data_IF_387564231391
#
_entry.id   IF_387564231391
#
_cell.length_a   1.000
_cell.length_b   1.000
_cell.length_c   1.000
_cell.angle_alpha   90.00
_cell.angle_beta   90.00
_cell.angle_gamma   90.00
#
_symmetry.space_group_name_H-M   'P 1'
#
loop_
_entity.id
_entity.type
_entity.pdbx_description
1 polymer ?
#
# COMPACT_ATOMS: atom_id res chain seq x y z
N UNK A 1 6.14 37.25 -19.71
CA UNK A 1 7.80 37.70 -19.99
C UNK A 1 8.30 35.85 -20.02
N UNK A 2 8.90 35.66 -21.49
CA UNK A 2 9.89 34.66 -21.63
C UNK A 2 11.01 34.67 -20.83
N UNK A 3 11.26 33.60 -20.16
CA UNK A 3 12.66 33.59 -19.43
C UNK A 3 13.93 33.54 -20.56
N UNK A 4 14.62 34.49 -19.79
CA UNK A 4 15.83 34.82 -20.64
C UNK A 4 16.60 33.36 -20.73
N UNK A 5 16.49 32.84 -21.89
CA UNK A 5 17.76 31.44 -22.05
C UNK A 5 18.98 32.29 -21.71
N UNK A 6 19.87 31.79 -20.67
CA UNK A 6 21.28 32.41 -20.68
C UNK A 6 21.96 31.75 -21.71
N UNK A 7 22.73 32.09 -22.75
CA UNK A 7 23.46 31.14 -23.67
C UNK A 7 24.70 31.37 -23.32
N UNK A 8 25.34 30.59 -22.27
CA UNK A 8 26.22 30.33 -21.54
C UNK A 8 26.11 28.91 -21.03
N UNK A 9 27.49 27.99 -21.55
CA UNK A 9 27.14 27.15 -20.45
C UNK A 9 28.22 26.61 -19.04
N UNK A 10 27.86 26.00 -18.75
CA UNK A 10 29.26 26.10 -17.42
C UNK A 10 30.01 26.81 -17.13
N UNK A 11 30.76 27.41 -16.24
CA UNK A 11 32.07 27.96 -15.95
C UNK A 11 33.12 26.72 -16.64
N UNK A 12 33.97 27.31 -17.20
CA UNK A 12 34.62 26.58 -17.80
C UNK A 12 35.81 26.10 -16.63
N UNK A 13 36.62 26.30 -15.76
CA UNK A 13 37.22 26.08 -14.43
C UNK A 13 36.13 24.99 -13.63
N UNK A 14 34.95 25.05 -13.79
CA UNK A 14 34.06 24.17 -13.41
C UNK A 14 33.67 22.69 -13.90
N UNK A 15 34.06 22.67 -14.85
CA UNK A 15 33.92 21.68 -16.37
C UNK A 15 35.49 20.94 -15.92
N UNK A 16 36.30 21.71 -15.52
CA UNK A 16 37.59 21.41 -15.85
C UNK A 16 37.91 20.36 -14.27
N UNK A 17 37.16 20.93 -13.28
CA UNK A 17 37.09 20.68 -12.31
C UNK A 17 36.10 19.35 -12.20
N UNK A 18 35.44 19.62 -12.80
CA UNK A 18 34.34 18.11 -12.86
C UNK A 18 35.36 16.63 -13.15
N UNK A 19 35.68 16.94 -14.39
CA UNK A 19 36.59 16.09 -15.13
C UNK A 19 37.45 15.68 -13.97
N UNK A 20 38.43 16.56 -13.58
CA UNK A 20 39.54 15.92 -12.41
C UNK A 20 38.69 15.23 -11.53
N UNK A 21 37.51 15.81 -10.88
CA UNK A 21 37.37 14.57 -9.72
C UNK A 21 36.27 13.31 -10.60
N UNK A 22 36.03 13.70 -11.53
CA UNK A 22 35.34 12.13 -11.75
C UNK A 22 36.57 11.62 -12.73
N UNK A 23 37.75 12.09 -13.19
CA UNK A 23 38.87 11.32 -13.42
C UNK A 23 39.50 10.17 -11.42
N UNK A 24 39.26 10.69 -10.80
CA UNK A 24 39.58 10.07 -9.35
C UNK A 24 38.54 9.10 -8.42
N UNK A 25 37.58 9.55 -8.65
CA UNK A 25 36.08 9.52 -8.35
C UNK A 25 35.00 9.23 -9.37
N UNK A 26 35.20 8.24 -10.24
CA UNK A 26 34.33 7.91 -11.42
C UNK A 26 32.59 8.04 -10.72
N UNK A 27 31.87 9.10 -11.87
CA UNK A 27 30.87 9.44 -11.54
C UNK A 27 30.21 9.91 -10.26
N UNK A 28 31.40 10.86 -9.20
CA UNK A 28 30.75 11.92 -8.18
C UNK A 28 30.17 12.79 -9.03
N UNK A 29 30.09 13.66 -10.12
CA UNK A 29 30.03 14.79 -10.11
C UNK A 29 29.00 14.66 -11.21
N UNK A 30 27.71 15.00 -11.43
CA UNK A 30 27.41 14.90 -12.84
C UNK A 30 26.25 16.08 -13.06
N UNK A 31 25.78 16.23 -14.37
CA UNK A 31 25.16 17.90 -14.23
C UNK A 31 23.67 17.39 -13.87
N UNK A 32 23.06 18.22 -13.20
CA UNK A 32 21.65 18.43 -12.46
C UNK A 32 20.55 17.62 -13.47
N UNK A 33 20.75 18.04 -15.18
CA UNK A 33 20.21 17.56 -16.03
C UNK A 33 20.19 16.09 -15.95
N UNK A 34 21.24 15.56 -15.84
CA UNK A 34 21.48 14.02 -16.37
C UNK A 34 20.98 13.35 -15.53
N UNK A 35 20.81 14.10 -14.09
CA UNK A 35 20.40 12.88 -12.89
C UNK A 35 19.00 12.21 -12.87
N UNK A 36 18.72 11.11 -13.09
CA UNK A 36 18.17 10.10 -12.97
C UNK A 36 17.31 9.98 -11.58
N UNK A 37 15.76 10.23 -11.63
CA UNK A 37 15.08 10.05 -10.46
C UNK A 37 15.01 8.59 -10.52
N UNK A 38 15.10 7.78 -9.57
CA UNK A 38 15.20 6.31 -8.62
C UNK A 38 13.91 5.77 -9.10
N UNK A 39 13.85 4.59 -9.59
CA UNK A 39 12.11 4.15 -10.13
C UNK A 39 11.37 3.73 -8.66
N UNK A 40 9.90 4.00 -8.63
CA UNK A 40 9.48 3.93 -7.40
C UNK A 40 8.49 2.79 -7.35
N UNK A 41 8.32 1.93 -6.28
CA UNK A 41 7.61 1.22 -6.18
C UNK A 41 6.48 1.16 -5.33
N UNK A 42 5.43 0.46 -6.62
CA UNK A 42 4.29 0.53 -5.90
C UNK A 42 3.59 -0.08 -5.10
N UNK A 43 2.62 0.44 -4.21
CA UNK A 43 2.21 -0.11 -2.90
C UNK A 43 0.96 -0.56 -2.92
N UNK A 44 0.23 -1.04 -4.66
CA UNK A 44 -0.24 -2.26 -4.72
C UNK A 44 -1.74 -1.76 -4.47
N UNK A 45 -1.91 -0.09 -3.96
CA UNK A 45 -2.69 1.06 -3.72
C UNK A 45 -2.82 2.21 -4.55
N UNK A 46 -3.87 2.02 -5.71
CA UNK A 46 -3.57 3.54 -6.91
C UNK A 46 -3.51 5.02 -5.59
N UNK A 47 -4.64 4.61 -4.48
CA UNK A 47 -4.18 6.24 -3.93
C UNK A 47 -3.25 6.46 -3.01
N UNK A 48 -2.33 5.02 -2.67
CA UNK A 48 -1.72 4.95 -1.41
C UNK A 48 -0.28 5.79 -2.60
N UNK A 49 -0.40 5.23 -3.80
CA UNK A 49 0.62 5.42 -4.60
C UNK A 49 0.63 7.28 -5.16
N UNK A 50 -0.85 7.28 -5.16
CA UNK A 50 -0.64 9.09 -5.72
C UNK A 50 -0.28 9.49 -4.15
N UNK A 51 -0.64 9.22 -3.08
CA UNK A 51 -0.28 10.02 -2.08
C UNK A 51 1.13 9.99 -1.91
N UNK A 52 2.01 9.24 -2.27
CA UNK A 52 3.31 9.14 -2.05
C UNK A 52 4.24 9.48 -2.98
N UNK A 53 3.60 10.36 -4.32
CA UNK A 53 3.86 10.93 -5.47
C UNK A 53 4.41 9.64 -6.72
N UNK A 54 3.38 8.52 -6.77
CA UNK A 54 3.69 7.59 -7.50
C UNK A 54 4.60 6.43 -7.18
N UNK A 55 4.29 6.50 -5.79
CA UNK A 55 4.53 4.71 -5.52
C UNK A 55 5.93 4.89 -4.12
N UNK A 56 6.30 4.26 -3.60
CA UNK A 56 7.36 4.50 -2.61
C UNK A 56 8.71 4.71 -3.27
N UNK A 57 9.42 5.80 -2.42
CA UNK A 57 10.45 6.12 -3.29
C UNK A 57 11.80 4.84 -3.30
N UNK A 58 11.80 4.87 -4.20
CA UNK A 58 13.14 3.73 -4.85
C UNK A 58 14.74 4.17 -4.10
N UNK A 59 15.44 3.64 -3.33
CA UNK A 59 16.76 3.80 -3.21
C UNK A 59 16.36 4.63 -1.29
N UNK A 60 15.78 4.64 -0.96
CA UNK A 60 15.39 4.96 0.15
C UNK A 60 14.94 4.11 1.25
N UNK A 61 14.67 4.55 2.63
CA UNK A 61 14.15 4.02 3.77
C UNK A 61 12.69 4.70 4.28
N UNK A 62 12.45 3.74 4.63
CA UNK A 62 10.31 4.23 4.81
C UNK A 62 10.04 3.81 5.70
N UNK A 63 9.79 4.52 7.03
CA UNK A 63 9.11 4.18 8.54
C UNK A 63 7.33 4.08 7.55
N UNK A 64 6.67 2.68 8.23
CA UNK A 64 5.43 2.20 8.13
C UNK A 64 4.82 2.83 9.77
N UNK A 65 4.27 3.55 10.52
CA UNK A 65 3.74 3.67 11.58
C UNK A 65 2.39 3.32 11.72
N UNK A 66 1.99 2.34 13.14
CA UNK A 66 0.83 2.52 13.54
C UNK A 66 0.39 1.80 14.74
N UNK A 67 -0.68 1.47 15.16
CA UNK A 67 -1.09 1.19 16.44
C UNK A 67 -1.39 -0.66 15.71
N UNK A 68 -1.49 -1.57 16.74
CA UNK A 68 -1.81 -3.07 16.44
C UNK A 68 -2.93 -3.37 15.44
N UNK A 69 -3.12 -4.40 14.86
CA UNK A 69 -4.28 -4.66 14.07
C UNK A 69 -4.56 -3.14 12.77
N UNK A 70 -3.94 -2.43 12.40
CA UNK A 70 -4.32 -1.33 11.90
C UNK A 70 -3.63 -1.43 10.49
N UNK A 71 -3.30 -2.65 9.58
CA UNK A 71 -2.47 -3.37 9.04
C UNK A 71 -1.59 -2.71 7.77
N UNK A 72 -0.83 -2.30 9.20
CA UNK A 72 0.90 -2.22 9.13
C UNK A 72 1.39 -3.28 7.80
N UNK A 73 1.68 -4.45 8.34
CA UNK A 73 2.05 -5.69 7.53
C UNK A 73 1.37 -5.81 6.16
N UNK A 74 -0.28 -6.04 6.71
CA UNK A 74 -0.61 -6.15 5.28
C UNK A 74 -0.55 -4.83 4.11
N UNK A 75 -0.32 -3.83 4.35
CA UNK A 75 0.55 -2.53 2.92
C UNK A 75 1.30 -3.52 2.94
N UNK A 76 2.29 -3.87 3.10
CA UNK A 76 3.55 -4.08 3.08
C UNK A 76 3.73 -5.10 2.65
N UNK A 77 2.98 -6.51 2.74
CA UNK A 77 2.71 -7.42 1.55
C UNK A 77 2.13 -7.54 0.43
N UNK A 78 1.04 -6.34 0.45
CA UNK A 78 0.46 -5.89 -0.96
C UNK A 78 1.94 -4.84 -1.43
N UNK A 79 2.43 -4.31 -1.36
CA UNK A 79 3.92 -4.04 -1.74
C UNK A 79 4.50 -5.05 -2.32
N UNK A 80 5.04 -5.86 -1.62
CA UNK A 80 5.73 -7.38 -2.24
C UNK A 80 4.81 -7.56 -3.14
N UNK A 81 3.46 -8.55 -3.23
CA UNK A 81 2.88 -8.88 -3.86
C UNK A 81 2.67 -8.06 -5.51
N UNK A 82 2.30 -6.83 -5.64
CA UNK A 82 2.56 -6.25 -6.38
C UNK A 82 3.16 -5.29 -7.11
N UNK A 83 4.82 -5.81 -6.56
CA UNK A 83 5.94 -5.26 -7.44
C UNK A 83 6.67 -6.94 -8.40
N UNK A 84 6.18 -7.86 -7.15
CA UNK A 84 7.02 -9.07 -7.68
C UNK A 84 5.53 -9.81 -8.68
N UNK A 85 4.55 -9.17 -8.84
CA UNK A 85 3.61 -9.01 -10.25
C UNK A 85 4.12 -8.06 -11.26
N UNK A 86 4.90 -7.54 -11.48
CA UNK A 86 5.31 -6.40 -12.10
C UNK A 86 6.79 -6.81 -12.88
N UNK A 87 7.61 -7.67 -11.68
CA UNK A 87 9.26 -8.01 -12.20
C UNK A 87 9.22 -9.11 -11.63
N UNK A 88 9.07 -10.36 -12.62
CA UNK A 88 9.18 -11.54 -12.03
C UNK A 88 10.61 -12.01 -11.34
N UNK A 89 11.80 -11.20 -11.26
CA UNK A 89 13.03 -11.21 -10.40
C UNK A 89 12.70 -10.64 -9.13
N UNK A 90 12.08 -9.99 -8.87
CA UNK A 90 11.54 -9.74 -7.68
C UNK A 90 11.69 -9.83 -6.93
N UNK A 91 12.81 -9.69 -5.56
CA UNK A 91 13.09 -10.77 -4.03
C UNK A 91 12.97 -9.61 -3.09
N UNK A 92 12.26 -9.92 -2.12
CA UNK A 92 11.97 -9.25 -1.00
C UNK A 92 13.19 -9.80 -0.05
N UNK A 93 14.01 -9.43 0.66
CA UNK A 93 14.09 -9.43 2.42
C UNK A 93 13.59 -9.14 3.22
N UNK A 94 12.99 -10.04 4.46
CA UNK A 94 12.21 -9.55 5.15
C UNK A 94 12.85 -10.33 6.67
N UNK A 95 13.22 -9.42 7.41
CA UNK A 95 13.49 -9.56 8.35
C UNK A 95 12.27 -9.86 9.87
N UNK A 96 11.91 -10.83 9.96
CA UNK A 96 10.88 -11.04 11.00
C UNK A 96 11.32 -11.17 12.17
N UNK A 97 11.77 -10.25 13.02
CA UNK A 97 11.90 -9.75 14.28
C UNK A 97 10.94 -10.41 15.34
N UNK A 98 9.36 -10.67 15.03
CA UNK A 98 8.41 -10.72 15.66
C UNK A 98 7.70 -12.48 14.78
N UNK A 99 6.50 -12.65 13.58
CA UNK A 99 6.89 -13.40 12.87
C UNK A 99 6.22 -13.29 11.63
N UNK A 100 7.13 -14.27 10.88
CA UNK A 100 6.20 -13.93 9.30
C UNK A 100 5.17 -15.22 9.16
N UNK A 101 3.92 -14.69 8.92
CA UNK A 101 3.09 -15.52 8.50
C UNK A 101 2.38 -15.57 7.05
N UNK A 102 3.25 -16.69 6.38
CA UNK A 102 3.05 -17.78 5.16
C UNK A 102 1.86 -17.40 4.50
N UNK A 103 0.69 -18.06 5.54
CA UNK A 103 -0.50 -18.19 4.71
C UNK A 103 -1.35 -16.65 4.87
N UNK A 104 -1.01 -15.94 5.01
CA UNK A 104 -1.24 -14.47 5.27
C UNK A 104 -0.51 -13.29 4.47
N UNK A 105 0.68 -14.10 3.95
CA UNK A 105 1.46 -13.54 3.03
C UNK A 105 0.48 -14.03 1.52
N UNK A 106 0.66 -15.76 1.60
CA UNK A 106 -0.03 -15.75 0.65
C UNK A 106 -1.55 -15.64 0.06
N UNK A 107 -2.05 -15.40 1.19
CA UNK A 107 -3.52 -14.79 0.79
C UNK A 107 -3.89 -13.39 0.40
N UNK A 108 -2.36 -12.80 1.06
CA UNK A 108 -2.47 -11.03 -0.18
C UNK A 108 -1.55 -11.07 -1.17
N UNK A 109 -1.51 -12.50 -1.79
CA UNK A 109 -0.51 -12.55 -3.10
C UNK A 109 0.92 -12.39 -3.37
N UNK A 110 1.03 -12.47 -2.14
CA UNK A 110 3.07 -12.75 -2.12
C UNK A 110 3.03 -14.21 -2.90
N UNK A 111 4.25 -13.91 -3.55
CA UNK A 111 4.89 -15.19 -3.95
C UNK A 111 6.46 -15.36 -2.80
N UNK A 112 5.97 -16.80 -2.16
CA UNK A 112 6.73 -16.84 -0.58
C UNK A 112 8.30 -17.50 -1.34
N UNK A 113 8.22 -17.74 -2.27
CA UNK A 113 9.66 -18.68 -3.08
C UNK A 113 10.35 -17.34 -3.70
N UNK A 114 10.15 -16.53 -3.46
CA UNK A 114 11.10 -15.19 -3.87
C UNK A 114 10.84 -14.05 -2.64
N UNK A 115 10.59 -14.09 -1.35
CA UNK A 115 11.04 -13.61 -0.03
C UNK A 115 11.95 -14.44 0.81
N UNK A 116 13.29 -13.64 1.26
CA UNK A 116 14.12 -14.40 2.25
C UNK A 116 13.63 -14.00 3.41
N UNK A 117 13.83 -14.94 3.93
CA UNK A 117 13.31 -14.57 5.92
C UNK A 117 14.34 -15.02 6.49
N UNK A 118 14.16 -14.15 7.34
CA UNK A 118 15.52 -13.92 8.69
C UNK A 118 14.71 -13.46 10.15
N UNK A 119 14.45 -14.92 10.77
CA UNK A 119 13.72 -14.81 11.80
C UNK A 119 15.12 -14.04 12.86
N UNK A 120 14.66 -13.21 13.26
CA UNK A 120 15.97 -12.87 14.64
C UNK A 120 15.40 -11.67 15.25
N UNK A 121 15.60 -11.71 16.64
CA UNK A 121 15.44 -10.05 17.38
C UNK A 121 16.40 -9.36 17.86
N UNK A 122 17.91 -10.33 17.98
CA UNK A 122 19.24 -9.61 17.53
C UNK A 122 19.85 -8.14 16.67
N UNK A 123 19.41 -6.68 17.11
CA UNK A 123 19.53 -5.82 16.45
C UNK A 123 20.39 -5.59 15.54
N UNK A 124 21.78 -6.03 16.11
CA UNK A 124 23.16 -6.03 15.67
C UNK A 124 23.24 -7.20 14.01
N UNK A 125 22.92 -8.42 14.26
CA UNK A 125 22.90 -8.96 13.28
C UNK A 125 21.96 -8.86 12.16
N UNK A 126 20.69 -8.27 12.81
CA UNK A 126 19.68 -7.84 11.58
C UNK A 126 20.28 -6.81 10.49
N UNK A 127 20.70 -5.77 11.64
CA UNK A 127 21.35 -4.35 10.69
C UNK A 127 22.43 -4.66 10.19
N UNK A 128 23.36 -5.67 10.41
CA UNK A 128 24.57 -5.86 9.56
C UNK A 128 23.76 -6.94 7.93
N UNK A 129 22.96 -7.66 8.34
CA UNK A 129 22.54 -8.50 7.66
C UNK A 129 21.97 -7.61 6.10
N UNK A 130 20.71 -6.27 6.57
CA UNK A 130 20.37 -5.51 6.01
C UNK A 130 21.18 -4.73 5.21
N UNK A 131 22.27 -4.45 5.31
CA UNK A 131 23.25 -3.39 4.89
C UNK A 131 24.00 -4.42 3.76
N UNK A 132 24.17 -5.88 4.13
CA UNK A 132 25.15 -6.46 3.45
C UNK A 132 24.19 -7.07 2.30
N UNK A 133 23.01 -7.24 2.08
CA UNK A 133 22.05 -7.39 1.01
C UNK A 133 21.92 -5.85 0.18
N UNK A 134 21.29 -4.61 1.03
CA UNK A 134 21.94 -3.37 0.51
C UNK A 134 22.74 -3.25 -0.55
N UNK A 135 23.78 -3.39 0.07
CA UNK A 135 25.38 -3.06 -0.54
C UNK A 135 25.53 -4.16 -1.46
N UNK A 136 24.71 -5.54 -1.62
CA UNK A 136 25.45 -6.33 -3.05
C UNK A 136 24.45 -6.46 -4.25
N UNK A 137 22.84 -5.43 -3.33
CA UNK A 137 22.08 -5.31 -4.35
C UNK A 137 21.50 -6.45 -5.47
N UNK A 138 21.50 -8.24 -4.21
CA UNK A 138 20.86 -9.10 -4.65
C UNK A 138 19.29 -8.96 -4.30
N UNK A 139 18.86 -7.67 -3.85
CA UNK A 139 17.68 -7.54 -3.36
C UNK A 139 16.78 -6.32 -3.72
N UNK A 140 15.54 -6.24 -4.24
CA UNK A 140 14.74 -5.24 -4.72
C UNK A 140 14.09 -4.54 -3.24
N UNK A 141 13.80 -5.10 -2.56
CA UNK A 141 13.34 -4.50 -0.89
C UNK A 141 13.90 -5.19 0.19
N UNK A 142 14.19 -4.46 1.39
CA UNK A 142 14.33 -4.83 2.40
C UNK A 142 13.12 -4.81 3.79
N UNK A 143 12.11 -5.51 4.30
CA UNK A 143 11.80 -5.40 5.46
C UNK A 143 12.26 -5.27 6.62
N UNK A 144 11.73 -4.60 7.76
CA UNK A 144 11.90 -4.69 9.11
C UNK A 144 10.87 -5.16 9.77
N UNK A 145 10.01 -6.19 10.03
CA UNK A 145 8.74 -6.14 10.63
C UNK A 145 9.51 -6.86 12.42
N UNK A 146 9.42 -6.11 13.38
CA UNK A 146 8.91 -4.86 13.49
C UNK A 146 10.00 -4.37 14.37
N UNK A 147 10.41 -2.74 13.98
CA UNK A 147 11.48 -2.06 15.15
C UNK A 147 11.73 -2.70 16.42
N UNK A 148 10.30 -2.81 17.00
CA UNK A 148 10.43 -2.49 18.41
C UNK A 148 10.72 -3.70 19.36
N UNK A 149 10.69 -5.03 18.40
CA UNK A 149 10.99 -6.26 18.97
C UNK A 149 12.60 -6.44 18.72
N UNK A 150 13.22 -5.69 18.03
CA UNK A 150 14.91 -5.52 18.32
C UNK A 150 15.23 -5.27 19.84
N UNK A 151 16.26 -6.28 19.73
CA UNK A 151 17.08 -6.17 21.22
C UNK A 151 18.56 -6.00 21.00
N UNK A 152 19.02 -5.04 21.55
CA UNK A 152 20.79 -4.80 21.26
C UNK A 152 21.64 -6.26 22.31
N UNK A 153 22.56 -6.75 21.49
CA UNK A 153 23.57 -7.96 22.07
C UNK A 153 24.10 -7.62 23.72
N UNK A 154 24.14 -6.34 24.00
CA UNK A 154 24.42 -6.38 25.28
C UNK A 154 23.45 -5.80 26.24
N UNK A 155 21.98 -5.30 25.58
CA UNK A 155 20.95 -5.28 26.45
C UNK A 155 20.65 -6.78 26.29
N UNK A 156 20.67 -7.42 25.74
CA UNK A 156 20.25 -9.15 25.98
C UNK A 156 21.18 -9.81 27.35
N UNK A 157 22.69 -9.88 27.37
CA UNK A 157 23.11 -9.69 28.20
C UNK A 157 23.29 -9.43 29.78
N UNK A 158 22.54 -8.61 29.92
CA UNK A 158 22.56 -7.43 30.76
C UNK A 158 21.15 -8.39 31.88
N UNK A 159 21.13 -8.47 33.29
CA UNK A 159 19.96 -8.45 33.89
C UNK A 159 19.38 -7.50 34.28
N UNK A 160 18.08 -8.04 34.43
CA UNK A 160 16.70 -7.43 34.18
C UNK A 160 16.71 -5.58 35.27
N UNK A 161 17.54 -5.85 36.24
CA UNK A 161 17.63 -4.53 36.92
C UNK A 161 19.15 -3.34 36.53
N UNK A 162 20.21 -3.84 35.60
CA UNK A 162 21.19 -3.58 34.70
C UNK A 162 20.26 -2.11 33.68
N UNK A 163 20.73 -0.84 34.01
CA UNK A 163 20.36 0.26 33.22
C UNK A 163 21.40 0.06 31.63
N UNK A 164 20.52 -0.33 30.59
CA UNK A 164 20.77 -0.05 29.16
C UNK A 164 20.68 1.28 28.41
N UNK A 165 21.35 2.47 28.96
CA UNK A 165 20.68 3.76 28.80
C UNK A 165 20.83 4.10 27.41
N UNK A 166 19.78 4.09 26.14
CA UNK A 166 20.21 4.64 24.52
C UNK A 166 20.76 3.83 23.40
N UNK A 167 21.42 2.39 24.10
CA UNK A 167 21.82 1.39 22.79
C UNK A 167 21.18 1.52 21.64
N UNK A 168 20.16 0.89 21.65
CA UNK A 168 19.18 0.52 20.50
C UNK A 168 18.88 1.73 19.69
N UNK A 169 19.14 3.04 20.25
CA UNK A 169 18.86 4.52 19.31
C UNK A 169 20.37 4.77 18.94
N UNK A 170 21.19 4.36 19.43
CA UNK A 170 22.75 4.85 18.90
C UNK A 170 22.67 3.99 17.94
N UNK A 171 22.79 2.36 18.12
CA UNK A 171 22.67 2.02 17.07
C UNK A 171 22.31 1.61 15.88
N UNK A 172 20.85 2.35 16.12
CA UNK A 172 19.98 2.58 14.88
C UNK A 172 20.41 3.85 14.20
N UNK A 173 21.04 4.85 14.76
CA UNK A 173 21.85 5.91 14.19
C UNK A 173 23.09 5.42 13.69
N UNK A 174 23.53 4.67 13.85
CA UNK A 174 25.09 4.08 12.96
C UNK A 174 24.34 3.21 11.94
N UNK A 175 22.91 2.03 12.24
CA UNK A 175 22.86 1.73 10.63
C UNK A 175 22.24 2.65 9.86
N UNK A 176 21.47 3.83 10.21
CA UNK A 176 21.31 4.60 9.08
C UNK A 176 22.11 5.30 8.16
N UNK A 177 23.12 5.81 8.95
CA UNK A 177 24.42 6.73 8.55
C UNK A 177 25.23 5.31 7.76
N UNK A 178 25.53 4.14 8.10
CA UNK A 178 26.06 3.01 6.75
C UNK A 178 24.82 2.78 5.69
N UNK A 179 23.68 2.66 5.84
CA UNK A 179 22.85 2.30 5.29
C UNK A 179 22.40 3.50 3.50
N UNK A 180 22.95 4.75 3.93
CA UNK A 180 22.99 6.08 2.80
C UNK A 180 23.92 5.52 1.95
N UNK A 181 25.24 4.96 2.76
CA UNK A 181 26.04 4.41 1.56
C UNK A 181 25.98 2.98 0.73
N UNK A 182 25.09 1.97 1.60
CA UNK A 182 24.65 0.92 0.77
C UNK A 182 23.34 0.83 -0.09
N UNK A 183 22.58 1.78 0.10
CA UNK A 183 21.73 2.09 -0.68
C UNK A 183 21.88 3.02 -1.95
N UNK A 184 22.82 3.51 -1.79
CA UNK A 184 23.41 4.10 -3.23
C UNK A 184 23.62 3.72 -4.28
N UNK A 185 23.02 4.48 -4.86
CA UNK A 185 22.45 4.07 -6.56
C UNK A 185 23.79 5.19 -8.08
N UNK A 186 23.87 4.69 -8.83
CA UNK A 186 24.07 5.59 -10.01
C UNK A 186 23.08 7.12 -10.09
N UNK A 187 24.07 7.80 -9.97
CA UNK A 187 23.08 9.42 -10.34
C UNK A 187 22.77 9.39 -12.04
N UNK A 188 23.14 8.52 -12.90
CA UNK A 188 23.35 8.75 -14.47
C UNK A 188 22.91 7.42 -15.05
N UNK A 189 23.60 6.37 -14.35
CA UNK A 189 23.05 4.91 -15.23
C UNK A 189 21.59 4.23 -14.55
N UNK A 190 21.02 3.93 -15.33
CA UNK A 190 19.51 3.40 -15.00
C UNK A 190 20.01 1.75 -14.94
N UNK A 191 20.92 1.13 -14.95
CA UNK A 191 21.31 -0.53 -14.85
C UNK A 191 21.33 -0.96 -13.62
N UNK A 192 21.65 0.21 -12.63
CA UNK A 192 21.11 0.09 -11.08
C UNK A 192 20.01 -0.55 -10.71
N UNK A 193 20.46 -1.96 -10.38
CA UNK A 193 18.37 -2.51 -9.62
C UNK A 193 18.30 -1.60 -8.30
N UNK A 194 16.85 -0.84 -8.12
CA UNK A 194 16.40 -0.51 -6.77
C UNK A 194 16.37 -1.09 -5.74
N UNK A 195 16.66 0.07 -4.61
CA UNK A 195 16.04 -0.71 -3.46
C UNK A 195 15.01 0.19 -2.67
N UNK A 196 14.14 -0.41 -2.13
CA UNK A 196 13.19 0.02 -1.22
C UNK A 196 13.47 -0.39 0.32
N UNK A 197 13.88 0.19 1.13
CA UNK A 197 14.09 -0.34 2.56
C UNK A 197 12.53 0.32 3.02
N UNK A 198 11.85 -0.80 3.77
CA UNK A 198 10.21 -0.36 4.75
C UNK A 198 10.97 -0.91 6.42
N UNK A 199 10.82 0.00 7.34
CA UNK A 199 11.03 -0.73 8.59
C UNK A 199 9.33 -0.17 9.27
N UNK A 200 8.76 -1.29 9.87
CA UNK A 200 7.54 -1.37 10.38
C UNK A 200 7.51 -1.12 11.39
N UNK A 201 6.75 0.01 12.40
CA UNK A 201 6.89 0.55 13.99
C UNK A 201 5.66 0.49 14.02
N UNK A 202 5.84 0.73 15.89
CA UNK A 202 4.23 1.15 16.35
C UNK A 202 4.42 2.33 17.27
N UNK A 203 3.08 3.19 17.28
CA UNK A 203 3.24 3.95 18.57
C UNK A 203 3.29 3.39 20.08
N UNK A 204 3.81 4.41 20.55
CA UNK A 204 3.69 4.08 22.30
C UNK A 204 3.24 4.96 22.70
N UNK A 205 2.31 5.21 24.15
CA UNK A 205 2.11 6.31 24.87
C UNK A 205 3.68 6.83 25.29
N UNK A 206 3.58 8.14 25.00
CA UNK A 206 4.68 9.53 25.20
C UNK A 206 3.94 9.82 27.44
N UNK A 207 4.65 8.87 28.28
CA UNK A 207 4.54 9.09 29.69
C UNK A 207 5.04 10.44 29.92
N UNK A 208 4.32 10.78 30.89
CA UNK A 208 5.16 12.34 31.53
C UNK A 208 4.42 13.54 30.12
N UNK A 209 4.25 13.30 29.27
CA UNK A 209 3.79 14.55 28.07
C UNK A 209 1.97 14.82 28.26
N UNK A 210 1.55 15.57 27.93
CA UNK A 210 0.43 16.52 28.11
C UNK A 210 -0.03 16.65 26.64
N UNK A 211 -1.11 16.56 26.12
CA UNK A 211 -1.60 17.40 24.69
C UNK A 211 -3.00 17.43 24.83
N UNK A 212 -3.27 18.45 24.50
CA UNK A 212 -4.54 19.04 24.12
C UNK A 212 -5.31 18.20 22.94
N UNK A 213 -4.68 17.30 22.35
CA UNK A 213 -5.59 16.38 21.37
C UNK A 213 -5.57 15.10 21.71
N UNK A 214 -5.17 14.36 23.24
CA UNK A 214 -5.60 13.21 23.13
C UNK A 214 -4.19 12.61 23.70
N UNK A 215 -3.87 11.02 24.38
CA UNK A 215 -2.90 10.71 24.46
C UNK A 215 -1.23 11.30 23.82
N UNK A 216 0.09 11.64 24.45
CA UNK A 216 1.05 11.96 23.50
C UNK A 216 1.32 10.78 23.19
N UNK A 217 1.65 10.59 21.98
CA UNK A 217 2.35 9.03 21.23
C UNK A 217 3.91 9.26 21.09
N UNK A 218 4.58 8.70 20.54
CA UNK A 218 5.94 8.36 20.59
C UNK A 218 6.22 7.03 19.89
N UNK A 219 7.69 7.21 18.87
CA UNK A 219 7.90 5.72 18.88
C UNK A 219 9.02 5.07 19.25
N UNK A 220 9.37 3.74 18.99
CA UNK A 220 10.73 3.15 19.71
C UNK A 220 11.62 3.53 18.53
N UNK A 221 13.13 3.74 19.47
CA UNK A 221 14.38 4.13 19.01
C UNK A 221 14.73 5.12 18.56
N UNK A 222 14.53 6.60 19.49
CA UNK A 222 14.90 7.66 19.42
C UNK A 222 14.70 9.02 18.46
N UNK A 223 14.76 9.71 18.04
CA UNK A 223 14.44 10.58 17.54
C UNK A 223 15.04 10.55 16.00
N UNK A 224 16.39 10.22 16.79
CA UNK A 224 17.46 10.90 14.87
C UNK A 224 17.14 9.54 13.80
N UNK A 225 16.28 8.35 13.90
CA UNK A 225 15.45 7.98 12.79
C UNK A 225 14.94 8.53 11.98
N UNK A 226 13.82 9.62 12.88
CA UNK A 226 12.95 10.60 12.13
C UNK A 226 13.62 11.11 10.75
N UNK A 227 15.09 11.67 11.15
CA UNK A 227 15.66 12.48 10.41
C UNK A 227 16.05 11.70 8.87
N UNK A 228 16.45 10.66 8.91
CA UNK A 228 16.60 9.65 8.44
C UNK A 228 16.16 8.74 7.38
N UNK A 229 14.83 8.76 7.75
CA UNK A 229 13.26 8.43 7.18
C UNK A 229 13.05 9.23 6.39
N UNK A 230 13.10 8.87 4.60
CA UNK A 230 13.20 9.44 3.70
C UNK A 230 11.17 9.57 3.68
N UNK A 231 10.67 9.15 3.78
CA UNK A 231 9.22 8.98 4.27
C UNK A 231 8.67 8.51 4.93
N UNK A 232 7.57 8.82 5.69
CA UNK A 232 7.01 8.43 7.02
C UNK A 232 5.57 8.22 6.98
N UNK A 233 4.93 7.20 7.01
CA UNK A 233 3.77 7.05 6.86
C UNK A 233 2.88 6.14 8.05
N UNK A 234 1.66 6.94 8.66
CA UNK A 234 0.89 6.39 9.72
C UNK A 234 -0.25 5.71 8.99
N UNK A 235 -0.62 4.72 9.42
CA UNK A 235 -1.40 3.68 9.46
C UNK A 235 -2.50 3.68 10.60
N UNK A 236 -3.94 3.84 10.09
CA UNK A 236 -4.76 4.05 10.96
C UNK A 236 -6.18 2.66 10.54
N UNK A 237 -6.73 2.32 10.87
CA UNK A 237 -8.24 1.64 10.87
C UNK A 237 -9.04 2.57 11.32
N UNK A 238 -9.81 2.90 9.73
CA UNK A 238 -10.87 3.68 9.93
C UNK A 238 -12.10 2.95 10.76
N UNK A 239 -13.35 2.52 9.46
CA UNK A 239 -14.50 1.98 10.06
C UNK A 239 -14.47 0.27 9.31
N UNK A 240 -14.77 -1.02 10.21
CA UNK A 240 -15.01 -2.11 9.74
C UNK A 240 -16.21 -2.35 8.67
N UNK A 241 -15.78 -3.17 7.25
CA UNK A 241 -16.29 -3.72 6.64
C UNK A 241 -17.17 -4.60 6.99
N UNK A 242 -18.63 -4.63 7.12
CA UNK A 242 -19.24 -5.81 7.41
C UNK A 242 -20.47 -6.12 6.19
N UNK A 243 -20.25 -7.63 6.05
CA UNK A 243 -21.24 -8.45 5.50
C UNK A 243 -22.28 -9.30 6.32
N UNK A 244 -23.54 -9.06 5.90
CA UNK A 244 -24.40 -9.39 5.91
C UNK A 244 -24.79 -11.05 5.31
N UNK A 245 -24.51 -12.36 6.49
CA UNK A 245 -24.30 -13.46 6.41
C UNK A 245 -26.02 -14.17 6.64
N UNK A 246 -26.70 -15.28 5.68
CA UNK A 246 -27.22 -15.50 6.14
C UNK A 246 -27.31 -16.79 7.64
N UNK A 247 -28.66 -16.36 8.27
CA UNK A 247 -28.17 -16.96 9.65
C UNK A 247 -27.15 -17.12 10.73
N UNK A 248 -26.04 -15.46 10.34
CA UNK A 248 -25.08 -15.51 11.15
C UNK A 248 -25.11 -13.88 11.48
N UNK A 249 -25.71 -13.29 10.65
CA UNK A 249 -25.98 -11.70 11.03
C UNK A 249 -25.13 -10.82 10.15
N UNK A 250 -24.30 -9.67 10.58
CA UNK A 250 -23.71 -9.14 9.91
C UNK A 250 -22.36 -9.46 10.76
N UNK A 251 -21.08 -9.86 9.93
CA UNK A 251 -19.85 -10.16 10.33
C UNK A 251 -18.71 -9.39 9.52
N UNK A 252 -17.69 -8.93 10.51
CA UNK A 252 -16.37 -8.20 10.20
C UNK A 252 -16.08 -8.85 9.24
N UNK A 253 -15.68 -8.48 7.97
CA UNK A 253 -15.02 -9.28 6.98
C UNK A 253 -13.95 -8.46 6.42
N UNK A 254 -13.94 -6.90 6.37
CA UNK A 254 -12.74 -5.85 5.91
C UNK A 254 -12.59 -5.04 7.09
N UNK A 255 -11.90 -3.81 6.57
CA UNK A 255 -11.40 -2.73 7.62
C UNK A 255 -11.33 -1.58 6.04
N UNK A 256 -11.45 -0.62 6.49
CA UNK A 256 -10.99 0.83 5.74
C UNK A 256 -9.90 1.53 6.28
N UNK A 257 -8.76 1.00 5.43
CA UNK A 257 -7.26 1.45 6.39
C UNK A 257 -6.96 3.21 5.36
N UNK A 258 -6.59 3.86 6.44
CA UNK A 258 -6.08 5.20 6.16
C UNK A 258 -4.93 5.16 5.96
N UNK A 259 -4.35 5.87 5.26
CA UNK A 259 -2.51 5.96 5.63
C UNK A 259 -2.17 7.40 5.45
N UNK A 260 -1.69 8.19 6.55
CA UNK A 260 -1.48 9.25 5.77
C UNK A 260 0.32 9.72 6.25
N UNK A 261 0.75 10.51 4.98
CA UNK A 261 2.36 11.04 4.92
C UNK A 261 2.49 11.85 6.46
N UNK A 262 3.23 11.48 7.21
CA UNK A 262 3.66 12.53 8.20
C UNK A 262 4.99 13.09 7.73
N UNK A 263 5.47 12.37 6.81
CA UNK A 263 7.06 12.94 6.39
C UNK A 263 7.08 12.70 4.99
N UNK A 264 7.38 13.39 3.98
CA UNK A 264 7.53 13.15 2.38
C UNK A 264 8.66 13.89 2.09
N UNK A 265 9.70 13.45 1.26
CA UNK A 265 11.04 14.30 0.92
C UNK A 265 10.53 14.24 -0.66
N UNK A 266 9.71 14.08 -1.18
CA UNK A 266 8.76 13.60 -2.75
C UNK A 266 7.64 13.83 -3.29
N UNK A 267 6.70 14.07 -2.52
CA UNK A 267 6.17 14.72 -2.80
C UNK A 267 5.32 15.75 -1.63
N UNK A 268 4.37 16.26 -2.51
CA UNK A 268 3.41 17.18 -1.06
C UNK A 268 3.50 16.18 0.46
N UNK A 269 3.53 16.57 1.64
CA UNK A 269 3.41 16.34 2.85
C UNK A 269 1.88 16.34 3.05
N UNK A 270 1.90 15.58 4.62
CA UNK A 270 0.34 15.43 5.06
C UNK A 270 -1.35 15.29 4.14
N UNK A 271 -0.89 14.62 3.01
CA UNK A 271 -1.56 13.59 2.11
C UNK A 271 -2.51 12.34 2.65
N UNK A 272 -3.41 12.02 2.77
CA UNK A 272 -4.14 10.76 2.88
C UNK A 272 -4.49 10.06 1.66
N UNK A 273 -4.45 9.08 2.12
CA UNK A 273 -5.10 7.51 0.96
C UNK A 273 -5.97 6.69 1.68
N UNK A 274 -6.59 6.40 0.98
CA UNK A 274 -7.76 4.96 2.12
C UNK A 274 -7.47 4.08 1.30
N UNK A 275 -7.90 2.50 1.54
CA UNK A 275 -8.18 1.25 0.68
C UNK A 275 -8.97 0.29 1.29
N UNK A 276 -9.85 -0.52 0.94
CA UNK A 276 -10.56 -1.25 1.50
C UNK A 276 -10.34 -2.64 1.42
N UNK A 277 -9.87 -2.97 2.57
CA UNK A 277 -9.00 -4.38 2.57
C UNK A 277 -9.81 -5.29 3.63
N UNK A 278 -9.75 -6.40 3.11
CA UNK A 278 -10.61 -7.38 3.23
C UNK A 278 -9.95 -8.43 4.04
N UNK A 279 -9.64 -8.70 5.54
CA UNK A 279 -8.79 -9.50 6.20
C UNK A 279 -9.43 -10.98 6.02
N UNK A 280 -11.03 -11.04 5.92
CA UNK A 280 -11.63 -11.94 5.64
C UNK A 280 -12.32 -12.72 4.09
N UNK A 281 -12.84 -13.41 3.86
CA UNK A 281 -13.37 -13.81 2.08
C UNK A 281 -15.00 -13.28 2.56
N UNK A 282 -15.25 -12.42 1.51
CA UNK A 282 -16.77 -11.84 1.87
C UNK A 282 -17.72 -12.44 0.41
N UNK A 283 -17.83 -13.49 0.54
CA UNK A 283 -18.55 -14.08 -0.78
C UNK A 283 -19.84 -13.42 -1.38
N UNK A 284 -20.32 -12.35 -0.55
CA UNK A 284 -21.64 -11.91 -0.71
C UNK A 284 -21.75 -10.67 -1.49
N UNK A 285 -20.40 -10.45 -0.86
CA UNK A 285 -19.44 -9.12 -1.58
C UNK A 285 -18.93 -9.20 -2.37
N UNK A 286 -18.23 -10.30 -2.66
CA UNK A 286 -17.46 -10.64 -3.78
C UNK A 286 -16.05 -10.42 -4.09
N UNK A 287 -15.36 -10.65 -2.45
CA UNK A 287 -14.24 -10.33 -1.98
C UNK A 287 -13.37 -11.80 -1.32
N UNK A 288 -12.34 -11.76 -2.10
CA UNK A 288 -11.18 -13.17 -0.85
C UNK A 288 -10.75 -12.49 0.15
N UNK A 289 -10.50 -13.48 1.14
CA UNK A 289 -9.26 -12.61 1.85
C UNK A 289 -7.69 -12.36 1.28
N UNK A 290 -7.80 -11.19 1.61
CA UNK A 290 -6.67 -10.29 0.97
C UNK A 290 -6.53 -9.42 -0.28
N UNK A 291 -7.83 -9.09 -0.25
CA UNK A 291 -8.17 -8.36 -1.65
C UNK A 291 -8.51 -7.08 -1.01
N UNK A 292 -8.11 -5.89 -1.93
CA UNK A 292 -8.26 -4.57 -2.05
C UNK A 292 -9.44 -4.21 -2.95
N UNK A 293 -10.33 -3.39 -2.72
CA UNK A 293 -11.22 -2.95 -3.19
C UNK A 293 -10.73 -1.78 -4.09
N UNK A 294 -9.71 -2.03 -5.10
CA UNK A 294 -8.83 -0.43 -6.01
C UNK A 294 -10.30 -0.70 -7.34
N UNK A 295 -11.03 -1.12 -7.72
CA UNK A 295 -12.53 -0.29 -8.11
C UNK A 295 -13.03 0.53 -7.12
N UNK A 296 -12.83 0.25 -6.23
CA UNK A 296 -13.32 1.91 -5.04
C UNK A 296 -12.68 2.80 -5.25
N UNK A 297 -11.10 1.86 -5.09
CA UNK A 297 -10.54 3.58 -5.18
C UNK A 297 -10.33 4.24 -6.39
N UNK A 298 -10.18 3.64 -7.57
CA UNK A 298 -10.35 4.46 -9.12
C UNK A 298 -11.22 5.27 -9.18
N UNK A 299 -12.66 4.85 -8.41
CA UNK A 299 -14.20 5.19 -8.55
C UNK A 299 -13.42 6.86 -7.64
N UNK A 300 -12.90 6.87 -6.18
CA UNK A 300 -12.77 7.76 -5.76
C UNK A 300 -11.79 8.53 -6.22
N UNK A 301 -10.78 8.09 -6.82
CA UNK A 301 -9.67 9.22 -7.61
C UNK A 301 -10.02 10.09 -8.73
N UNK A 302 -10.59 8.94 -9.60
CA UNK A 302 -11.22 9.15 -10.50
C UNK A 302 -12.14 10.56 -10.41
N UNK A 303 -12.73 10.32 -9.42
CA UNK A 303 -13.73 11.64 -9.30
C UNK A 303 -12.85 12.90 -8.89
N UNK A 304 -12.27 12.72 -7.57
CA UNK A 304 -11.25 13.77 -6.93
C UNK A 304 -10.13 14.14 -7.87
N UNK A 305 -10.00 13.44 -8.69
CA UNK A 305 -9.06 14.53 -10.48
C UNK A 305 -9.58 14.98 -11.57
N UNK A 306 -10.92 14.72 -11.50
CA UNK A 306 -12.39 14.95 -12.58
C UNK A 306 -11.98 13.81 -13.43
N UNK A 307 -11.79 12.55 -13.44
CA UNK A 307 -11.41 11.80 -14.98
C UNK A 307 -12.88 11.05 -14.95
N UNK A 308 -13.35 10.65 -13.92
CA UNK A 308 -14.70 10.51 -13.61
C UNK A 308 -15.96 11.45 -13.53
N UNK A 309 -16.56 12.37 -13.95
CA UNK A 309 -17.25 13.49 -14.49
C UNK A 309 -18.86 13.11 -13.48
N UNK A 310 -19.19 13.62 -12.65
CA UNK A 310 -20.39 13.90 -11.85
C UNK A 310 -21.60 14.79 -12.75
N UNK A 311 -22.64 14.09 -13.52
CA UNK A 311 -23.33 14.73 -14.05
C UNK A 311 -24.95 14.59 -13.35
N UNK A 312 -25.13 15.13 -11.92
CA UNK A 312 -26.04 14.94 -11.27
C UNK A 312 -26.49 13.72 -10.84
N UNK A 313 -27.08 12.48 -11.32
CA UNK A 313 -27.34 11.05 -11.00
C UNK A 313 -26.31 10.51 -11.77
N UNK A 314 -25.68 10.72 -13.09
CA UNK A 314 -24.88 10.06 -13.99
C UNK A 314 -23.40 10.31 -13.40
N UNK A 315 -23.13 9.09 -13.62
CA UNK A 315 -21.45 9.53 -14.16
C UNK A 315 -20.64 8.75 -15.22
N UNK A 316 -19.77 9.96 -15.73
CA UNK A 316 -19.78 9.20 -17.47
C UNK A 316 -18.23 9.52 -17.10
N UNK A 317 -17.43 9.04 -18.44
CA UNK A 317 -15.53 9.16 -18.38
C UNK A 317 -15.83 9.34 -19.95
N UNK A 318 -14.91 10.66 -20.20
CA UNK A 318 -14.54 10.54 -21.72
C UNK A 318 -13.55 10.04 -22.06
N UNK A 319 -13.59 9.31 -23.14
CA UNK A 319 -12.41 8.37 -23.93
C UNK A 319 -12.62 8.54 -25.32
N UNK A 320 -13.27 9.87 -25.83
CA UNK A 320 -13.45 10.37 -27.43
C UNK A 320 -14.28 9.31 -27.80
N UNK A 321 -15.32 8.58 -27.50
CA UNK A 321 -16.50 7.85 -27.78
C UNK A 321 -17.38 8.07 -27.98
N UNK A 322 -18.70 8.70 -28.24
CA UNK A 322 -19.83 9.11 -28.36
C UNK A 322 -20.91 8.63 -28.83
N UNK A 323 -22.18 8.94 -28.30
CA UNK A 323 -23.29 8.36 -29.10
C UNK A 323 -24.01 9.50 -29.96
N UNK A 324 -24.85 8.74 -30.47
CA UNK A 324 -25.74 9.29 -31.92
C UNK A 324 -26.41 10.75 -31.11
N UNK A 325 -26.27 11.64 -30.06
CA UNK A 325 -26.68 12.35 -29.09
C UNK A 325 -25.58 12.97 -27.93
N UNK A 326 -24.00 12.55 -28.99
CA UNK A 326 -23.13 13.45 -28.57
C UNK A 326 -22.63 13.12 -27.43
N UNK A 327 -23.14 12.03 -26.66
CA UNK A 327 -22.98 12.25 -25.19
C UNK A 327 -21.99 10.84 -24.93
N UNK A 328 -20.97 10.81 -23.84
CA UNK A 328 -19.97 10.02 -23.61
C UNK A 328 -20.59 8.26 -23.85
N UNK A 329 -19.86 7.34 -24.85
CA UNK A 329 -20.68 6.13 -24.39
C UNK A 329 -20.54 5.21 -22.98
N UNK A 330 -19.25 5.53 -22.35
CA UNK A 330 -18.99 5.24 -21.00
C UNK A 330 -19.91 6.11 -19.99
N UNK A 331 -21.19 5.52 -19.30
CA UNK A 331 -21.95 6.77 -18.85
C UNK A 331 -23.39 5.72 -17.96
N UNK A 332 -23.21 5.89 -16.95
CA UNK A 332 -23.95 4.79 -15.96
C UNK A 332 -24.60 6.28 -15.27
N UNK A 333 -25.90 5.40 -14.48
CA UNK A 333 -26.84 6.09 -14.26
C UNK A 333 -26.69 5.63 -12.46
N UNK A 334 -26.01 6.13 -11.65
CA UNK A 334 -25.88 5.62 -10.31
C UNK A 334 -24.79 5.36 -10.22
N UNK A 335 -23.96 5.10 -9.03
CA UNK A 335 -22.61 4.45 -8.80
C UNK A 335 -22.35 3.02 -9.28
N UNK A 336 -23.53 2.11 -8.68
CA UNK A 336 -23.22 0.47 -9.22
C UNK A 336 -23.29 -0.10 -10.18
N UNK A 337 -23.60 0.65 -11.01
CA UNK A 337 -23.50 0.19 -12.50
C UNK A 337 -22.44 0.10 -13.14
N UNK A 338 -21.80 1.88 -12.63
CA UNK A 338 -20.52 1.91 -13.25
C UNK A 338 -18.90 1.23 -12.47
N UNK A 339 -19.65 0.82 -10.68
CA UNK A 339 -18.72 -0.12 -10.24
C UNK A 339 -18.26 -1.28 -10.61
N UNK A 340 -19.73 -1.50 -11.65
CA UNK A 340 -20.00 -3.30 -12.15
C UNK A 340 -19.21 -3.03 -13.08
N UNK A 341 -19.47 -2.21 -14.10
CA UNK A 341 -18.72 -2.27 -15.08
C UNK A 341 -17.12 -2.30 -14.95
N UNK A 342 -16.60 -1.32 -14.03
CA UNK A 342 -15.30 -1.17 -13.78
C UNK A 342 -14.57 -2.46 -13.76
N UNK A 343 -15.34 -3.10 -12.81
CA UNK A 343 -15.02 -4.29 -12.20
C UNK A 343 -14.84 -5.57 -13.28
N UNK A 344 -15.71 -5.13 -14.32
CA UNK A 344 -15.31 -6.63 -15.13
C UNK A 344 -15.18 -6.33 -16.69
N UNK A 345 -14.34 -5.42 -16.79
CA UNK A 345 -13.60 -4.45 -17.56
C UNK A 345 -12.50 -4.31 -16.78
N UNK A 346 -11.43 -5.08 -17.34
CA UNK A 346 -9.67 -5.22 -16.97
C UNK A 346 -9.00 -3.88 -17.45
N UNK A 347 -9.46 -4.09 -19.16
CA UNK A 347 -8.73 -2.55 -19.77
C UNK A 347 -9.03 -1.58 -19.06
N UNK A 348 -10.41 -1.08 -19.24
CA UNK A 348 -10.77 0.08 -18.43
C UNK A 348 -10.32 -0.08 -17.35
N UNK A 349 -9.82 -0.86 -16.45
CA UNK A 349 -9.52 -0.24 -14.64
C UNK A 349 -7.93 0.22 -15.30
N UNK A 350 -7.30 -0.62 -15.97
CA UNK A 350 -5.55 0.03 -16.19
C UNK A 350 -5.96 1.08 -17.08
N UNK A 351 -6.48 1.60 -18.15
CA UNK A 351 -6.73 2.49 -18.43
C UNK A 351 -7.16 3.81 -17.45
N UNK A 352 -8.17 3.62 -16.71
CA UNK A 352 -8.18 4.43 -15.98
C UNK A 352 -7.26 4.48 -14.48
N UNK A 353 -6.62 3.44 -14.47
CA UNK A 353 -5.80 4.06 -13.13
C UNK A 353 -4.47 4.75 -14.20
N UNK A 354 -4.04 4.84 -15.43
CA UNK A 354 -2.80 5.27 -16.32
C UNK A 354 -3.47 6.94 -15.90
N UNK A 355 -4.73 7.10 -16.33
CA UNK A 355 -5.44 8.43 -16.75
C UNK A 355 -5.66 9.17 -15.30
N UNK A 356 -5.61 8.40 -14.15
CA UNK A 356 -5.47 9.10 -12.66
C UNK A 356 -4.19 9.51 -12.31
N UNK A 357 -3.12 8.71 -13.02
CA UNK A 357 -2.13 9.03 -12.06
C UNK A 357 -1.49 9.72 -13.25
N UNK A 358 -1.89 10.18 -14.04
CA UNK A 358 -0.99 11.49 -15.09
C UNK A 358 -1.87 12.85 -14.46
N UNK A 359 -3.15 12.63 -14.01
CA UNK A 359 -4.23 13.80 -14.05
C UNK A 359 -4.02 14.09 -12.68
N UNK A 360 -3.38 13.34 -11.54
CA UNK A 360 -2.93 13.18 -10.25
C UNK A 360 -1.62 14.40 -10.30
N UNK A 361 -0.40 14.16 -11.34
CA UNK A 361 0.74 14.74 -11.84
C UNK A 361 0.62 16.30 -11.85
N UNK A 362 -0.51 16.52 -12.46
CA UNK A 362 -1.02 18.39 -12.72
C UNK A 362 -1.24 18.89 -11.64
N UNK A 363 -2.09 18.31 -10.66
CA UNK A 363 -2.63 19.17 -9.70
C UNK A 363 -1.68 18.93 -8.51
N UNK A 364 -0.49 20.22 -8.66
CA UNK A 364 0.99 19.79 -7.94
C UNK A 364 0.99 20.61 -6.67
N UNK A 365 -0.45 21.50 -6.35
CA UNK A 365 -0.68 22.32 -5.60
C UNK A 365 -1.79 22.06 -4.35
N UNK A 366 -2.61 21.22 -3.98
CA UNK A 366 -3.14 20.59 -3.30
C UNK A 366 -2.69 19.67 -2.34
N UNK A 367 -3.01 19.45 -1.15
CA UNK A 367 -3.07 18.04 0.00
C UNK A 367 -3.95 17.76 -0.13
N UNK A 368 -4.22 16.59 -0.70
CA UNK A 368 -5.59 15.19 -0.29
C UNK A 368 -5.93 15.11 1.06
N UNK A 369 -6.74 15.55 1.85
CA UNK A 369 -7.44 15.86 2.65
C UNK A 369 -8.24 14.72 2.99
N UNK A 370 -8.60 14.08 4.08
CA UNK A 370 -9.77 12.77 4.51
C UNK A 370 -11.10 13.41 3.91
N UNK A 371 -11.31 15.28 3.92
CA UNK A 371 -12.59 15.33 3.68
C UNK A 371 -12.82 15.29 2.21
N UNK A 372 -11.77 15.24 1.33
CA UNK A 372 -11.55 15.47 0.02
C UNK A 372 -12.03 14.34 -0.52
N UNK A 373 -11.23 12.99 0.21
CA UNK A 373 -11.47 11.72 0.25
C UNK A 373 -13.05 11.08 0.66
N UNK A 374 -13.89 11.64 1.64
CA UNK A 374 -14.96 11.11 1.94
C UNK A 374 -16.24 12.52 0.86
N UNK A 375 -15.64 13.31 0.62
CA UNK A 375 -16.65 13.85 -0.32
C UNK A 375 -16.71 13.10 -1.89
N UNK A 376 -15.84 12.38 -2.31
CA UNK A 376 -15.56 12.11 -3.71
C UNK A 376 -16.00 10.51 -3.12
N UNK A 377 -16.07 10.28 -2.23
CA UNK A 377 -16.92 8.56 -1.98
C UNK A 377 -18.68 8.98 -1.57
N UNK A 378 -18.93 9.90 -1.21
CA UNK A 378 -19.85 10.21 -0.80
C UNK A 378 -20.73 11.04 -2.25
N UNK A 379 -20.31 11.17 -3.26
CA UNK A 379 -20.40 11.64 -4.50
C UNK A 379 -21.33 10.93 -4.76
N UNK A 380 -21.61 9.55 -4.43
CA UNK A 380 -22.90 8.74 -4.68
C UNK A 380 -24.42 9.20 -3.66
N UNK A 381 -24.48 9.48 -2.58
CA UNK A 381 -25.30 9.66 -1.26
C UNK A 381 -26.38 10.27 -1.76
N UNK A 382 -27.14 10.26 -2.43
CA UNK A 382 -28.43 10.42 -2.75
C UNK A 382 -29.00 9.58 -1.83
N UNK A 383 -29.85 10.22 -0.76
CA UNK A 383 -30.67 9.48 0.37
C UNK A 383 -31.95 9.13 -0.77
N UNK A 384 -31.51 8.39 -1.55
CA UNK A 384 -33.55 7.70 -2.30
C UNK A 384 -34.15 7.06 -1.35
N UNK A 385 -34.36 7.37 -0.34
CA UNK A 385 -35.39 6.74 0.59
C UNK A 385 -35.86 5.83 -0.70
N UNK A 386 -35.50 4.32 -1.04
CA UNK A 386 -36.89 3.33 -1.33
C UNK A 386 -36.31 2.76 -1.14
N UNK A 387 -37.89 2.58 -0.23
CA UNK A 387 -37.91 1.29 1.12
C UNK A 387 -38.23 0.00 -0.03
N UNK A 388 -36.91 -0.70 1.23
CA UNK A 388 -36.59 -1.92 0.94
C UNK A 388 -38.28 -2.50 0.51
N UNK A 389 -38.17 -3.30 -1.02
CA UNK A 389 -39.24 -4.40 -1.30
C UNK A 389 -39.10 -5.34 0.22
N UNK A 390 -40.06 -5.36 0.89
CA UNK A 390 -40.25 -6.77 1.73
C UNK A 390 -40.44 -7.75 0.70
N UNK A 391 -39.05 -8.77 1.08
CA UNK A 391 -39.77 -10.19 -0.26
C UNK A 391 -40.88 -10.91 1.28
N UNK A 392 -41.68 -11.20 0.32
CA UNK A 392 -42.92 -11.80 1.01
C UNK A 392 -42.83 -13.08 0.51
N UNK A 393 -42.81 -14.29 1.87
CA UNK A 393 -43.43 -15.84 1.30
C UNK A 393 -43.94 -15.90 0.21
N UNK A 394 -43.45 -16.65 -0.81
CA UNK A 394 -43.89 -16.60 -2.30
C UNK A 394 -42.98 -16.26 -3.21
N UNK A 395 -42.45 -14.83 -3.07
CA UNK A 395 -41.82 -14.28 -4.23
C UNK A 395 -40.33 -15.26 -4.23
N UNK A 396 -40.20 -15.56 -6.15
CA UNK A 396 -39.15 -16.25 -6.47
C UNK A 396 -38.05 -15.87 -5.64
N UNK A 397 -37.33 -17.18 -5.72
CA UNK A 397 -35.49 -16.98 -5.56
C UNK A 397 -34.83 -16.05 -7.00
N UNK A 398 -34.40 -15.17 -7.16
CA UNK A 398 -33.56 -14.39 -8.21
C UNK A 398 -32.54 -15.35 -8.48
N UNK A 399 -32.77 -16.45 -9.83
CA UNK A 399 -31.87 -17.22 -10.41
C UNK A 399 -31.31 -16.36 -11.28
N UNK A 400 -29.88 -16.23 -11.47
CA UNK A 400 -28.94 -15.76 -12.43
C UNK A 400 -29.28 -16.80 -13.38
N UNK A 401 -28.64 -15.93 -14.94
CA UNK A 401 -28.24 -16.98 -16.12
C UNK A 401 -26.78 -17.52 -16.02
N UNK A 402 -26.88 -18.53 -16.88
CA UNK A 402 -25.61 -19.52 -15.91
C UNK A 402 -24.20 -18.98 -16.63
N UNK A 403 -23.24 -19.39 -15.55
CA UNK A 403 -21.72 -19.14 -16.52
C UNK A 403 -21.12 -20.69 -16.04
N UNK A 404 -21.11 -21.00 -16.82
CA UNK A 404 -20.55 -22.42 -16.74
C UNK A 404 -19.22 -22.31 -17.36
N UNK A 405 -17.68 -22.31 -16.71
CA UNK A 405 -16.61 -22.25 -16.79
C UNK A 405 -15.83 -22.14 -15.79
N UNK A 406 -15.77 -23.03 -14.82
CA UNK A 406 -14.66 -23.11 -13.69
C UNK A 406 -14.20 -24.37 -14.29
N UNK A 407 -12.58 -24.35 -14.84
CA UNK A 407 -11.71 -25.48 -14.63
C UNK A 407 -10.75 -25.78 -13.86
N UNK A 408 -10.54 -26.86 -13.41
CA UNK A 408 -10.07 -26.84 -11.81
C UNK A 408 -8.87 -26.90 -12.04
N UNK A 409 -7.46 -26.22 -11.19
CA UNK A 409 -6.25 -26.87 -10.33
C UNK A 409 -6.23 -27.18 -9.17
N UNK A 410 -6.53 -28.62 -9.15
CA UNK A 410 -5.38 -29.39 -7.88
C UNK A 410 -5.89 -28.35 -6.36
N UNK A 411 -7.15 -28.95 -6.19
CA UNK A 411 -7.44 -28.79 -4.44
C UNK A 411 -8.85 -29.12 -4.68
N UNK A 412 -9.09 -30.68 -5.05
CA UNK A 412 -10.61 -31.38 -4.41
C UNK A 412 -10.61 -32.04 -3.42
N UNK A 413 -9.39 -31.85 -2.55
CA UNK A 413 -9.43 -32.57 -1.13
C UNK A 413 -10.34 -32.66 -0.58
N UNK A 414 -9.75 -30.54 -0.27
CA UNK A 414 -10.26 -29.60 0.59
C UNK A 414 -11.88 -29.49 0.67
N UNK A 415 -12.32 -29.39 -0.83
CA UNK A 415 -13.53 -28.97 -1.07
C UNK A 415 -14.64 -29.98 -0.38
N UNK A 416 -14.46 -31.63 -0.75
CA UNK A 416 -15.10 -32.46 -0.20
C UNK A 416 -15.12 -32.91 0.62
N UNK A 417 -14.83 -32.04 2.20
CA UNK A 417 -14.38 -32.70 3.21
C UNK A 417 -15.65 -31.43 3.42
N UNK A 418 -15.67 -30.37 3.35
CA UNK A 418 -16.53 -29.02 3.45
C UNK A 418 -17.89 -29.42 2.99
N UNK A 419 -18.13 -29.81 1.79
CA UNK A 419 -19.49 -29.87 0.97
C UNK A 419 -20.07 -31.41 2.00
N UNK A 420 -18.73 -32.17 2.23
CA UNK A 420 -19.79 -33.31 3.01
C UNK A 420 -20.61 -33.10 4.42
N UNK A 421 -19.66 -32.23 5.44
CA UNK A 421 -20.16 -31.30 6.21
C UNK A 421 -20.88 -30.61 6.30
N UNK A 422 -21.66 -30.26 5.08
CA UNK A 422 -22.43 -28.75 5.14
C UNK A 422 -23.64 -29.67 4.58
N UNK A 423 -23.97 -31.22 3.72
CA UNK A 423 -24.57 -32.07 3.58
C UNK A 423 -25.41 -32.93 4.55
N UNK A 424 -24.43 -33.32 5.67
CA UNK A 424 -24.63 -34.02 6.86
C UNK A 424 -25.44 -33.03 7.84
N UNK A 425 -25.51 -31.68 7.54
CA UNK A 425 -25.97 -30.73 8.61
C UNK A 425 -27.35 -30.31 7.86
N UNK A 426 -27.18 -30.57 6.45
CA UNK A 426 -28.68 -30.42 6.36
C UNK A 426 -30.03 -31.81 6.06
N UNK A 427 -29.06 -33.01 5.73
CA UNK A 427 -30.19 -34.13 6.01
C UNK A 427 -30.18 -34.16 7.76
N UNK A 428 -29.59 -33.73 8.43
CA UNK A 428 -30.11 -33.84 10.54
C UNK A 428 -31.91 -32.99 10.71
N UNK A 429 -32.20 -32.27 10.08
CA UNK A 429 -33.00 -31.01 10.13
C UNK A 429 -34.77 -31.36 9.97
N UNK A 430 -34.80 -33.05 9.25
CA UNK A 430 -36.05 -33.51 8.46
C UNK A 430 -36.46 -34.59 9.59
N UNK A 431 -35.47 -35.06 10.55
CA UNK A 431 -36.27 -36.10 11.07
C UNK A 431 -37.02 -36.00 12.90
N UNK A 432 -37.44 -34.71 13.07
CA UNK A 432 -37.76 -34.20 14.55
C UNK A 432 -38.90 -33.86 14.00
N UNK A 433 -40.27 -34.27 13.40
CA UNK A 433 -41.60 -34.01 13.91
C UNK A 433 -42.33 -35.08 13.18
N UNK A 434 -42.22 -36.28 13.92
CA UNK A 434 -43.79 -37.12 14.47
C UNK A 434 -43.60 -37.22 15.67
#
# INVERSE_FOLDING_TARGET
MPLNTCAGGPNKEALALLAKINKEHPGAVCFASEMRVAERFTSGSLSLDIALGGGWPGNQWVEVIGRESHGKTAIVYKTVAANQKKDPNFTCLWIAAEHYDVDQATALGVDNDRVLVVPTQAMEFAYQTMLDFAASRSVDMIVLDSYPALIADEESEKDMDEATMALGARLTGKFFRKSGAATKRSMTDTTDRPLLGIVINQYRDAIGKFSPHGTPTTTPGGNAKNYAFYTRVEVRRDEWIQEARPGKGKVNVGQVIKVKTIKNKSAAPQQTATVDFYFRSAPFMNFARGDYDTVKEIMIMGILFDVIQRKGAYFQIDNGEYDDKGKPVLRWQGKDPMLATIREDLDLQEALYEKILVASKKVDERSISEEDLDAAETAGKKTVTRRPKEWKPGDPLPVKPGNDRYMPGDNAAVDAHILEQMNAQANGLNTEAA
#
